data_IF_760874391430
#
_entry.id   IF_760874391430
#
_cell.length_a   1.000
_cell.length_b   1.000
_cell.length_c   1.000
_cell.angle_alpha   90.00
_cell.angle_beta   90.00
_cell.angle_gamma   90.00
#
_symmetry.space_group_name_H-M   'P 1'
#
loop_
_entity.id
_entity.type
_entity.pdbx_description
1 polymer ?
#
# COMPACT_ATOMS: atom_id res chain seq x y z
N UNK A 1 28.14 2.39 17.20
CA UNK A 1 27.82 2.96 16.74
C UNK A 1 27.11 3.66 17.27
N UNK A 2 27.72 3.43 17.45
CA UNK A 2 27.34 4.42 17.59
C UNK A 2 26.40 5.21 17.77
N UNK A 3 25.91 5.03 17.35
CA UNK A 3 25.47 5.95 17.42
C UNK A 3 25.04 6.60 18.21
N UNK A 4 25.47 6.84 18.97
CA UNK A 4 24.73 6.73 19.63
C UNK A 4 24.14 7.58 20.44
N UNK A 5 24.26 7.55 20.35
CA UNK A 5 23.80 8.52 21.46
C UNK A 5 22.98 9.22 21.29
N UNK A 6 23.17 9.70 21.35
CA UNK A 6 21.98 10.97 20.73
C UNK A 6 21.72 10.65 18.91
N UNK A 7 21.30 10.15 19.02
CA UNK A 7 21.14 10.19 17.34
C UNK A 7 20.95 12.10 17.08
N UNK A 8 20.87 12.22 15.71
CA UNK A 8 20.53 13.69 14.94
C UNK A 8 19.26 13.44 15.39
N UNK A 9 18.57 14.41 14.92
CA UNK A 9 17.05 14.55 14.77
C UNK A 9 16.51 13.70 13.73
N UNK A 10 17.42 13.25 12.45
CA UNK A 10 16.84 12.62 11.29
C UNK A 10 16.62 11.14 12.07
N UNK A 11 17.89 10.71 12.60
CA UNK A 11 17.59 9.07 13.14
C UNK A 11 16.55 9.07 14.30
N UNK A 12 16.39 10.20 15.02
CA UNK A 12 14.99 10.12 16.08
C UNK A 12 13.91 9.76 15.18
N UNK A 13 14.03 10.42 14.29
CA UNK A 13 12.47 10.44 13.18
C UNK A 13 12.75 9.17 12.29
N UNK A 14 13.68 8.73 12.23
CA UNK A 14 13.93 7.20 11.33
C UNK A 14 13.32 6.23 12.41
N UNK A 15 13.49 6.26 13.83
CA UNK A 15 12.94 5.31 14.67
C UNK A 15 11.22 5.57 15.06
N UNK A 16 11.09 6.95 15.08
CA UNK A 16 9.74 7.05 15.13
C UNK A 16 8.95 6.44 14.21
N UNK A 17 9.11 7.08 12.97
CA UNK A 17 8.09 5.80 11.46
C UNK A 17 8.57 4.56 11.29
N UNK A 18 9.60 3.87 11.77
CA UNK A 18 9.75 2.61 12.09
C UNK A 18 8.62 2.17 13.04
N UNK A 19 8.34 2.45 13.81
CA UNK A 19 7.09 1.78 14.99
C UNK A 19 6.31 1.30 14.04
N UNK A 20 5.51 0.10 14.52
CA UNK A 20 4.66 -0.23 13.59
C UNK A 20 3.19 0.71 13.86
N UNK A 21 2.96 1.03 14.93
CA UNK A 21 1.85 1.57 14.27
C UNK A 21 1.79 2.85 13.31
N UNK A 22 2.79 3.46 13.63
CA UNK A 22 3.15 4.70 12.92
C UNK A 22 3.73 4.59 11.08
N UNK A 23 4.10 3.09 11.51
CA UNK A 23 4.81 2.79 9.54
C UNK A 23 3.37 2.26 9.00
N UNK A 24 2.48 1.92 9.76
CA UNK A 24 0.92 1.28 9.13
C UNK A 24 0.15 2.59 8.38
N UNK A 25 0.28 3.58 9.15
CA UNK A 25 -0.43 4.58 8.98
C UNK A 25 0.34 5.59 7.78
N UNK A 26 1.71 5.64 8.01
CA UNK A 26 2.31 6.33 6.78
C UNK A 26 1.81 5.04 5.37
N UNK A 27 2.16 4.12 4.85
CA UNK A 27 1.86 3.08 4.28
C UNK A 27 0.13 3.36 3.54
N UNK A 28 -0.59 3.37 4.45
CA UNK A 28 -1.78 3.54 4.34
C UNK A 28 -2.05 5.09 3.99
N UNK A 29 -1.35 5.82 4.08
CA UNK A 29 -1.33 7.67 3.54
C UNK A 29 -0.88 7.31 2.36
N UNK A 30 0.10 6.54 1.73
CA UNK A 30 0.70 6.25 0.45
C UNK A 30 0.27 5.24 -0.38
N UNK A 31 -0.81 4.57 0.25
CA UNK A 31 -1.62 3.48 -0.61
C UNK A 31 -1.84 4.20 -2.09
N UNK A 32 -2.33 5.23 -1.87
CA UNK A 32 -3.16 5.38 -3.38
C UNK A 32 -2.08 5.37 -4.85
N UNK A 33 -0.59 5.99 -4.28
CA UNK A 33 0.60 6.26 -4.88
C UNK A 33 0.85 4.79 -5.24
N UNK A 34 1.04 4.13 -4.39
CA UNK A 34 1.13 2.35 -4.19
C UNK A 34 0.84 1.66 -5.16
N UNK A 35 -0.65 1.97 -5.08
CA UNK A 35 -1.23 1.36 -6.25
C UNK A 35 -1.55 1.65 -7.75
N UNK A 36 -0.96 3.08 -7.68
CA UNK A 36 -1.10 3.43 -9.48
C UNK A 36 0.66 3.41 -9.54
N UNK A 37 1.66 3.10 -8.98
CA UNK A 37 3.01 2.35 -9.41
C UNK A 37 2.68 1.07 -9.97
N UNK A 38 2.00 0.43 -8.89
CA UNK A 38 1.82 -1.00 -9.26
C UNK A 38 1.02 -1.00 -11.12
N UNK A 39 -0.29 -0.43 -10.89
CA UNK A 39 -0.94 -0.99 -11.78
C UNK A 39 -0.94 -0.22 -13.14
N UNK A 40 -0.24 0.88 -12.66
CA UNK A 40 -0.03 1.94 -14.08
C UNK A 40 -1.19 3.34 -13.94
N UNK A 41 -0.56 4.30 -14.63
CA UNK A 41 -1.96 5.45 -14.57
C UNK A 41 -3.02 5.14 -15.59
N UNK A 42 -3.00 4.05 -16.43
CA UNK A 42 -4.47 3.91 -17.79
C UNK A 42 -5.07 2.71 -16.33
N UNK A 43 -4.60 2.03 -15.39
CA UNK A 43 -6.04 0.81 -14.82
C UNK A 43 -5.96 2.63 -13.04
N UNK A 44 -5.17 3.23 -13.10
CA UNK A 44 -5.33 4.16 -11.89
C UNK A 44 -6.67 4.98 -12.14
N UNK A 45 -6.62 5.04 -13.36
CA UNK A 45 -7.77 5.97 -13.94
C UNK A 45 -8.96 5.59 -13.76
N UNK A 46 -9.02 3.79 -14.02
CA UNK A 46 -10.30 3.37 -14.25
C UNK A 46 -10.18 2.97 -12.66
N UNK A 47 -9.59 3.54 -11.59
CA UNK A 47 -10.01 2.72 -10.38
C UNK A 47 -10.73 3.81 -10.02
N UNK A 48 -11.99 3.78 -9.18
CA UNK A 48 -12.93 4.88 -8.54
C UNK A 48 -13.32 5.03 -7.30
N UNK A 49 -12.64 3.62 -6.94
CA UNK A 49 -12.97 3.64 -5.05
C UNK A 49 -11.45 2.74 -4.78
N UNK A 50 -10.83 2.99 -3.72
CA UNK A 50 -9.91 2.15 -3.51
C UNK A 50 -9.83 2.81 -1.67
N UNK A 51 -9.97 1.47 -1.29
CA UNK A 51 -10.81 1.57 0.57
C UNK A 51 -10.06 0.47 1.43
N UNK A 52 -8.93 1.16 2.24
CA UNK A 52 -8.57 -0.51 3.10
C UNK A 52 -9.60 0.05 4.49
N UNK A 53 -9.76 -1.25 4.36
CA UNK A 53 -10.66 -1.77 5.73
C UNK A 53 -10.17 -2.81 6.36
N UNK A 54 -9.69 -2.63 7.97
CA UNK A 54 -9.59 -4.25 8.57
C UNK A 54 -8.57 -5.33 7.61
N UNK A 55 -7.77 -4.26 6.89
CA UNK A 55 -6.21 -4.93 6.39
C UNK A 55 -6.62 -5.68 4.57
N UNK A 56 -8.37 -5.45 4.93
CA UNK A 56 -8.54 -5.87 3.15
C UNK A 56 -9.03 -4.65 2.56
N UNK A 57 -8.32 -4.73 1.03
CA UNK A 57 -8.41 -3.95 0.26
C UNK A 57 -9.86 -4.05 -0.14
N UNK A 58 -10.25 -2.89 -0.71
CA UNK A 58 -11.63 -2.70 -1.65
C UNK A 58 -11.16 -2.25 -2.65
N UNK A 59 -11.57 -2.45 -3.75
CA UNK A 59 -10.57 -1.76 -5.19
C UNK A 59 -12.08 -1.60 -5.84
N UNK A 60 -12.44 -0.79 -6.81
CA UNK A 60 -13.65 -0.85 -7.75
C UNK A 60 -12.84 -0.29 -8.90
N UNK A 61 -13.17 -0.79 -9.82
CA UNK A 61 -12.45 -0.68 -11.48
C UNK A 61 -14.03 -0.32 -12.40
N UNK A 62 -13.85 0.69 -13.30
CA UNK A 62 -14.98 0.95 -14.17
C UNK A 62 -15.08 -0.19 -15.18
N UNK A 63 -13.37 -0.23 -15.43
CA UNK A 63 -13.69 -1.43 -16.67
C UNK A 63 -13.83 -2.28 -16.09
N UNK A 64 -14.59 -2.98 -17.49
CA UNK A 64 -15.03 -4.82 -16.96
C UNK A 64 -13.84 -5.35 -17.45
N UNK A 65 -13.36 -4.96 -18.41
CA UNK A 65 -12.05 -5.81 -18.60
C UNK A 65 -10.59 -5.53 -17.89
N UNK A 66 -10.20 -4.49 -17.48
CA UNK A 66 -9.35 -4.54 -16.46
C UNK A 66 -9.74 -5.29 -15.05
N UNK A 67 -11.31 -4.63 -14.67
CA UNK A 67 -11.59 -5.89 -13.20
C UNK A 67 -11.19 -6.66 -13.74
N UNK A 68 -11.61 -7.76 -14.44
CA UNK A 68 -11.16 -8.72 -14.78
C UNK A 68 -9.80 -9.47 -15.11
N UNK A 69 -9.39 -8.68 -15.59
CA UNK A 69 -7.86 -8.95 -15.74
C UNK A 69 -6.77 -8.91 -14.38
N UNK A 70 -7.55 -7.62 -12.93
CA UNK A 70 -6.86 -7.40 -11.89
C UNK A 70 -7.19 -8.21 -11.10
N UNK A 71 -8.59 -8.74 -11.68
CA UNK A 71 -9.34 -9.94 -9.94
C UNK A 71 -8.07 -11.05 -10.38
N UNK A 72 -7.90 -11.65 -11.74
CA UNK A 72 -6.94 -12.93 -11.17
C UNK A 72 -5.25 -12.67 -10.75
N UNK A 73 -5.13 -11.42 -10.78
CA UNK A 73 -3.99 -11.06 -9.84
C UNK A 73 -4.20 -10.20 -9.00
N UNK A 74 -5.24 -10.45 -8.39
CA UNK A 74 -5.26 -9.86 -6.61
C UNK A 74 -4.69 -10.53 -5.86
N UNK A 75 -4.36 -11.46 -5.88
CA UNK A 75 -3.28 -11.69 -5.13
C UNK A 75 -1.82 -11.86 -4.69
N UNK A 76 -1.52 -11.35 -6.04
CA UNK A 76 -0.10 -10.71 -6.39
C UNK A 76 -0.06 -9.45 -6.37
N UNK A 77 -1.23 -8.75 -6.66
CA UNK A 77 -1.20 -7.02 -6.42
C UNK A 77 -1.07 -6.99 -4.49
N UNK A 78 -1.85 -7.89 -3.99
CA UNK A 78 -1.70 -7.84 -2.35
C UNK A 78 -0.59 -8.05 -1.66
N UNK A 79 0.48 -8.81 -2.68
CA UNK A 79 1.62 -9.20 -2.30
C UNK A 79 2.57 -7.90 -2.79
N UNK A 80 2.32 -7.72 -3.26
CA UNK A 80 2.89 -6.44 -4.16
C UNK A 80 2.69 -5.07 -3.25
N UNK A 81 1.89 -4.67 -2.72
CA UNK A 81 1.51 -3.65 -2.04
C UNK A 81 2.11 -3.86 -0.85
N UNK A 82 1.92 -4.85 -0.27
CA UNK A 82 2.80 -5.19 1.25
C UNK A 82 4.43 -5.16 0.86
N UNK A 83 5.12 -5.97 -0.10
CA UNK A 83 6.65 -5.48 -0.53
C UNK A 83 6.67 -4.41 -0.56
N UNK A 84 6.38 -3.26 -1.49
CA UNK A 84 6.35 -2.08 -1.31
C UNK A 84 6.33 -1.18 -0.11
N UNK A 85 5.28 -1.59 0.68
CA UNK A 85 4.98 -0.65 1.86
C UNK A 85 5.77 -1.06 3.16
N UNK A 86 6.42 -2.15 2.73
CA UNK A 86 7.36 -3.14 3.96
C UNK A 86 7.07 -3.49 5.14
N UNK A 87 5.06 -3.51 5.17
CA UNK A 87 4.79 -3.92 6.16
C UNK A 87 3.15 -5.21 6.06
N UNK A 88 2.86 -6.27 6.66
CA UNK A 88 2.02 -6.51 5.83
C UNK A 88 0.41 -5.72 6.40
N UNK A 89 0.65 -4.77 5.09
CA UNK A 89 -0.79 -3.65 4.94
C UNK A 89 -1.90 -4.57 4.67
N UNK A 90 -2.08 -5.74 3.85
CA UNK A 90 -3.01 -5.58 3.00
C UNK A 90 -3.43 -7.33 3.43
N UNK A 91 -4.61 -7.90 4.00
CA UNK A 91 -4.60 -9.50 3.95
C UNK A 91 -5.15 -9.95 2.59
N UNK A 92 -6.09 -9.50 1.85
CA UNK A 92 -6.80 -9.37 1.19
C UNK A 92 -7.14 -8.42 -0.02
N UNK A 93 -7.59 -8.80 -1.29
CA UNK A 93 -7.90 -7.57 -2.65
C UNK A 93 -9.22 -7.99 -2.71
N UNK A 94 -10.34 -7.26 -2.50
CA UNK A 94 -11.45 -7.20 -3.07
C UNK A 94 -11.75 -6.32 -4.64
N UNK A 95 -11.53 -7.22 -5.90
CA UNK A 95 -11.54 -6.10 -7.22
C UNK A 95 -13.29 -6.46 -7.34
N UNK A 96 -14.18 -4.63 -7.85
CA UNK A 96 -15.37 -5.31 -8.26
C UNK A 96 -15.41 -4.14 -9.45
#
# INVERSE_FOLDING_TARGET
MKRSKTGTVGELLDEFFQRPYVAAKVAEGRLRDTWREIVGPAADAETTELRLENHILHVRIRSSILRNELFYQREALGAEINRRSKIRLVNAVIIR
#
